data_IF_527037960204
#
_entry.id   IF_527037960204
#
_cell.length_a   1.000
_cell.length_b   1.000
_cell.length_c   1.000
_cell.angle_alpha   90.00
_cell.angle_beta   90.00
_cell.angle_gamma   90.00
#
_symmetry.space_group_name_H-M   'P 1'
#
loop_
_entity.id
_entity.type
_entity.pdbx_description
1 polymer ?
#
# COMPACT_ATOMS: atom_id res chain seq x y z
N UNK A 1 15.54 27.05 6.05
CA UNK A 1 14.15 27.30 7.01
C UNK A 1 12.77 26.98 5.92
N UNK A 2 12.28 25.72 6.31
CA UNK A 2 11.18 25.29 5.92
C UNK A 2 10.04 26.21 7.01
N UNK A 3 8.89 26.70 6.98
CA UNK A 3 8.05 26.76 6.99
C UNK A 3 7.14 25.03 8.27
N UNK A 4 6.81 24.96 9.37
CA UNK A 4 6.03 23.94 9.47
C UNK A 4 4.69 23.79 9.16
N UNK A 5 4.59 22.81 7.87
CA UNK A 5 3.17 22.45 7.76
C UNK A 5 2.60 21.48 8.60
N UNK A 6 1.43 21.75 9.40
CA UNK A 6 0.32 21.18 10.11
C UNK A 6 0.02 19.93 9.56
N UNK A 7 0.10 18.92 10.64
CA UNK A 7 -0.49 17.80 9.60
C UNK A 7 -2.02 17.29 9.54
N UNK A 8 -1.96 16.80 8.59
CA UNK A 8 -3.67 15.91 8.33
C UNK A 8 -2.94 14.79 7.86
N UNK A 9 -3.48 13.71 8.32
CA UNK A 9 -3.72 12.53 7.16
C UNK A 9 -2.92 12.43 6.09
N UNK A 10 -2.44 11.46 5.50
CA UNK A 10 -1.85 10.89 4.32
C UNK A 10 -2.66 11.84 3.22
N UNK A 11 -2.40 13.36 3.46
CA UNK A 11 -2.75 14.53 2.58
C UNK A 11 -2.43 13.89 0.45
N UNK A 12 -3.20 13.81 -0.31
CA UNK A 12 -3.32 13.97 -1.42
C UNK A 12 -3.17 15.45 -2.06
N UNK A 13 -1.91 15.67 -1.83
CA UNK A 13 -1.91 17.44 -2.17
C UNK A 13 -1.60 17.56 -3.54
N UNK A 14 -2.47 18.56 -4.02
CA UNK A 14 -2.94 18.80 -5.31
C UNK A 14 -1.54 19.61 -5.68
N UNK A 15 -0.62 19.57 -6.43
CA UNK A 15 0.71 19.82 -6.59
C UNK A 15 0.66 21.63 -6.40
N UNK A 16 -0.40 22.19 -7.37
CA UNK A 16 -0.27 23.44 -7.92
C UNK A 16 -0.90 24.65 -6.76
N UNK A 17 -1.18 23.32 -5.68
CA UNK A 17 -1.63 24.04 -4.33
C UNK A 17 -0.12 24.05 -3.06
N UNK A 18 0.66 23.48 -3.47
CA UNK A 18 1.45 23.06 -2.92
C UNK A 18 2.52 24.52 -3.43
N UNK A 19 2.57 24.20 -4.84
CA UNK A 19 3.78 25.13 -5.70
C UNK A 19 2.99 26.62 -5.63
N UNK A 20 2.11 26.99 -5.57
CA UNK A 20 1.35 27.82 -5.36
C UNK A 20 1.24 28.83 -4.07
N UNK A 21 1.43 28.01 -2.58
CA UNK A 21 1.65 28.75 -1.39
C UNK A 21 2.60 29.13 -0.94
N UNK A 22 4.01 28.46 -1.26
CA UNK A 22 5.22 28.28 -1.03
C UNK A 22 6.34 29.04 -1.77
N UNK A 23 6.39 29.11 -2.94
CA UNK A 23 6.96 30.02 -4.06
C UNK A 23 6.27 30.95 -4.54
N UNK A 24 6.65 32.08 -4.27
CA UNK A 24 6.07 33.58 -4.92
C UNK A 24 7.10 34.00 -7.04
N UNK A 25 6.74 32.66 -7.42
CA UNK A 25 7.79 32.56 -8.36
C UNK A 25 7.26 33.80 -9.53
N UNK A 26 7.36 34.94 -9.37
CA UNK A 26 7.49 35.93 -10.27
C UNK A 26 8.81 36.28 -11.49
N UNK A 27 9.66 35.68 -11.20
CA UNK A 27 10.78 36.19 -11.56
C UNK A 27 12.32 35.46 -12.44
N UNK A 28 11.43 33.98 -12.79
CA UNK A 28 12.54 33.42 -13.89
C UNK A 28 11.89 32.38 -14.73
N UNK A 29 11.47 32.65 -16.20
CA UNK A 29 11.11 32.31 -17.04
C UNK A 29 11.57 30.60 -16.86
N UNK A 30 12.73 30.42 -17.12
CA UNK A 30 13.20 28.82 -17.49
C UNK A 30 13.31 28.31 -16.34
N UNK A 31 12.75 28.61 -15.05
CA UNK A 31 12.03 27.65 -14.05
C UNK A 31 10.74 27.17 -13.83
N UNK A 32 10.06 28.43 -15.07
CA UNK A 32 8.75 28.42 -15.11
C UNK A 32 8.71 27.06 -16.44
N UNK A 33 9.32 27.14 -17.23
CA UNK A 33 9.42 25.93 -18.12
C UNK A 33 9.82 24.98 -18.12
N UNK A 34 10.79 24.41 -17.07
CA UNK A 34 10.95 22.90 -16.57
C UNK A 34 9.73 23.07 -15.07
N UNK A 35 9.41 23.73 -14.79
CA UNK A 35 8.30 23.74 -13.80
C UNK A 35 6.53 22.87 -14.47
N UNK A 36 6.76 23.64 -15.68
CA UNK A 36 5.63 22.87 -16.81
C UNK A 36 5.89 21.59 -17.17
N UNK A 37 7.08 20.62 -17.33
CA UNK A 37 7.15 19.62 -17.69
C UNK A 37 7.46 18.50 -16.76
N UNK A 38 7.73 19.43 -15.24
CA UNK A 38 7.33 18.80 -14.06
C UNK A 38 5.36 18.81 -13.46
N UNK A 39 5.26 19.56 -13.96
CA UNK A 39 3.47 19.84 -13.86
C UNK A 39 2.98 18.79 -14.82
N UNK A 40 3.42 18.95 -16.42
CA UNK A 40 2.87 17.87 -17.09
C UNK A 40 2.86 16.26 -16.79
N UNK A 41 4.05 15.91 -16.30
CA UNK A 41 4.71 14.45 -15.48
C UNK A 41 3.85 14.45 -14.19
N UNK A 42 3.16 15.38 -13.33
CA UNK A 42 2.28 14.87 -12.36
C UNK A 42 0.98 15.31 -12.77
N UNK A 43 0.45 16.05 -13.37
CA UNK A 43 -0.86 15.61 -13.17
C UNK A 43 -2.13 14.75 -13.63
N UNK A 44 -1.02 14.38 -14.18
CA UNK A 44 -2.15 12.87 -14.58
C UNK A 44 -1.31 11.55 -13.18
N UNK A 45 -0.77 12.19 -12.33
CA UNK A 45 -0.19 10.82 -11.29
C UNK A 45 -0.38 11.44 -9.76
N UNK A 46 -0.80 10.47 -8.87
CA UNK A 46 -0.96 11.00 -7.55
C UNK A 46 0.65 10.78 -7.09
N UNK A 47 0.82 11.90 -6.22
CA UNK A 47 2.32 12.07 -5.69
C UNK A 47 2.06 11.56 -4.25
N UNK A 48 2.59 11.16 -3.12
CA UNK A 48 2.79 10.54 -1.73
C UNK A 48 4.01 10.64 -0.86
N UNK A 49 4.13 11.54 0.03
CA UNK A 49 5.20 11.65 0.82
C UNK A 49 5.40 11.14 1.94
N UNK A 50 6.52 10.33 2.05
CA UNK A 50 6.56 9.75 3.19
C UNK A 50 7.87 10.49 3.87
N UNK A 51 7.83 11.02 4.90
CA UNK A 51 8.83 12.02 5.91
C UNK A 51 9.81 11.26 6.84
N UNK A 52 11.02 11.93 6.88
CA UNK A 52 11.67 10.99 7.94
C UNK A 52 10.86 10.81 9.23
N UNK A 53 10.34 11.67 10.12
CA UNK A 53 10.02 11.75 11.56
C UNK A 53 8.57 10.85 11.13
N UNK A 54 8.30 9.25 11.22
CA UNK A 54 7.36 8.70 11.17
C UNK A 54 6.67 8.12 12.82
N UNK A 55 7.35 8.55 13.77
CA UNK A 55 6.94 8.27 15.51
C UNK A 55 5.41 8.48 15.48
N UNK A 56 5.94 9.67 15.87
CA UNK A 56 5.01 10.95 16.65
C UNK A 56 4.40 11.76 15.11
N UNK A 57 3.02 11.80 15.23
CA UNK A 57 2.07 12.76 14.65
C UNK A 57 1.74 13.53 15.64
N UNK A 58 2.53 15.14 15.06
CA UNK A 58 1.17 16.09 15.89
C UNK A 58 0.23 16.76 15.44
N UNK A 59 -0.71 16.21 16.38
CA UNK A 59 -2.03 16.73 16.05
C UNK A 59 -2.45 17.77 16.86
N UNK A 60 -2.66 19.06 16.10
CA UNK A 60 -3.58 19.76 16.94
C UNK A 60 -4.83 20.47 17.22
N UNK A 61 -5.35 19.73 18.73
CA UNK A 61 -6.58 19.98 18.98
C UNK A 61 -6.94 21.09 18.94
N UNK A 62 -7.83 21.88 18.71
CA UNK A 62 -8.60 23.04 19.38
C UNK A 62 -9.35 22.73 20.58
N UNK A 63 -9.49 22.80 22.26
CA UNK A 63 -10.09 22.75 22.79
C UNK A 63 -11.06 23.46 22.78
N UNK A 64 -12.21 23.40 23.26
CA UNK A 64 -13.29 24.18 23.67
C UNK A 64 -12.77 24.95 24.90
N UNK A 65 -11.76 25.24 25.53
CA UNK A 65 -11.13 26.50 26.16
C UNK A 65 -10.01 27.16 25.48
N UNK A 66 -10.12 27.07 24.48
CA UNK A 66 -8.96 27.83 23.35
C UNK A 66 -7.54 27.20 23.53
N UNK A 67 -7.16 26.55 24.53
CA UNK A 67 -6.07 26.43 24.50
C UNK A 67 -5.89 24.77 23.55
N UNK A 68 -4.93 25.17 22.60
CA UNK A 68 -3.84 24.44 21.93
C UNK A 68 -3.31 22.90 23.09
N UNK A 69 -3.92 21.86 22.76
CA UNK A 69 -3.29 20.68 23.19
C UNK A 69 -2.14 20.26 22.26
N UNK A 70 -0.97 20.09 22.44
CA UNK A 70 -0.69 18.39 21.42
C UNK A 70 -0.93 17.49 22.09
N UNK A 71 -1.72 16.54 21.58
CA UNK A 71 -1.29 15.06 21.72
C UNK A 71 -0.78 14.94 21.03
N UNK A 72 0.42 14.25 21.29
CA UNK A 72 1.36 13.14 20.96
C UNK A 72 0.52 11.82 20.13
N UNK A 73 -0.01 11.95 19.10
CA UNK A 73 -0.40 10.59 18.69
C UNK A 73 0.63 9.82 18.05
N UNK A 74 0.43 8.43 18.12
CA UNK A 74 1.74 7.41 17.84
C UNK A 74 1.22 7.13 16.48
N UNK A 75 1.61 7.40 15.38
CA UNK A 75 1.37 7.03 13.83
C UNK A 75 1.14 5.39 13.75
N UNK A 76 1.69 4.50 14.82
CA UNK A 76 1.64 3.24 14.54
C UNK A 76 0.47 2.73 15.26
N UNK A 77 -0.22 3.31 15.84
CA UNK A 77 -2.12 2.96 16.44
C UNK A 77 -2.29 3.59 14.96
N UNK A 78 -2.27 4.62 14.88
CA UNK A 78 -3.25 4.96 13.44
C UNK A 78 -2.90 3.97 12.54
N UNK A 79 -1.95 3.43 12.33
CA UNK A 79 -2.52 2.12 11.13
C UNK A 79 -2.74 1.20 11.36
N UNK A 80 -2.88 0.96 12.75
CA UNK A 80 -3.40 -0.36 13.32
C UNK A 80 -4.87 0.12 12.72
N UNK A 81 -5.80 1.07 13.40
CA UNK A 81 -6.94 1.71 13.50
C UNK A 81 -7.39 2.01 11.98
N UNK A 82 -6.40 2.47 10.79
CA UNK A 82 -6.93 2.33 9.25
C UNK A 82 -6.88 1.01 8.88
N UNK A 83 -6.31 0.19 9.31
CA UNK A 83 -6.47 -1.02 8.79
C UNK A 83 -7.70 -1.77 9.29
N UNK A 84 -8.05 -1.66 10.38
CA UNK A 84 -9.38 -2.19 10.88
C UNK A 84 -10.47 -1.45 10.04
N UNK A 85 -10.14 0.01 9.71
CA UNK A 85 -11.19 0.76 8.70
C UNK A 85 -11.45 -0.03 7.28
N UNK A 86 -10.28 -0.25 6.88
CA UNK A 86 -10.11 -0.82 5.48
C UNK A 86 -10.63 -1.99 5.02
N UNK A 87 -10.56 -3.00 6.01
CA UNK A 87 -11.18 -4.37 6.41
C UNK A 87 -12.95 -4.14 6.35
N UNK A 88 -13.18 -3.51 7.18
CA UNK A 88 -14.46 -3.25 7.45
C UNK A 88 -15.05 -2.70 6.04
N UNK A 89 -14.48 -1.97 5.33
CA UNK A 89 -14.43 -0.82 3.85
C UNK A 89 -14.41 -2.26 3.24
N UNK A 90 -13.99 -2.66 3.22
CA UNK A 90 -13.72 -3.83 2.01
C UNK A 90 -14.96 -5.32 2.35
N UNK A 91 -15.28 -5.36 3.28
CA UNK A 91 -15.98 -6.51 3.86
C UNK A 91 -17.45 -5.86 3.24
N UNK A 92 -17.66 -4.65 3.34
CA UNK A 92 -19.23 -3.86 2.88
C UNK A 92 -19.17 -3.94 1.55
N UNK A 93 -18.26 -3.76 0.51
CA UNK A 93 -17.84 -3.45 -1.05
C UNK A 93 -18.24 -5.22 -1.26
N UNK A 94 -17.35 -5.98 -0.60
CA UNK A 94 -17.78 -7.40 -1.00
C UNK A 94 -19.43 -8.16 -0.66
N UNK A 95 -20.15 -7.64 0.39
CA UNK A 95 -21.12 -7.85 0.78
C UNK A 95 -22.40 -7.34 -0.47
N UNK A 96 -21.69 -6.03 -0.58
CA UNK A 96 -22.48 -4.85 -1.45
C UNK A 96 -22.52 -5.73 -2.87
N UNK A 97 -21.55 -5.83 -3.80
CA UNK A 97 -21.14 -6.56 -5.08
C UNK A 97 -22.10 -8.23 -5.25
N UNK A 98 -21.49 -9.08 -3.53
CA UNK A 98 -22.18 -9.97 -3.13
C UNK A 98 -23.84 -10.05 -3.54
N UNK A 99 -24.58 -8.88 -3.20
CA UNK A 99 -26.01 -9.10 -3.22
C UNK A 99 -26.11 -8.41 -4.26
N UNK A 100 -25.74 -7.96 -5.69
CA UNK A 100 -25.90 -7.65 -6.60
C UNK A 100 -25.48 -8.96 -7.47
N UNK A 101 -25.08 -9.36 -7.52
CA UNK A 101 -24.47 -10.56 -8.33
C UNK A 101 -25.76 -11.88 -7.97
N UNK A 102 -25.99 -12.09 -6.66
CA UNK A 102 -26.52 -12.89 -6.29
C UNK A 102 -28.62 -12.10 -7.16
N UNK A 103 -28.53 -11.29 -6.46
CA UNK A 103 -29.70 -10.74 -7.06
C UNK A 103 -30.50 -11.16 -8.48
N UNK A 104 -29.44 -11.13 -9.38
CA UNK A 104 -29.34 -11.65 -10.59
C UNK A 104 -29.36 -13.30 -11.25
N UNK A 105 -29.09 -13.62 -10.50
CA UNK A 105 -28.35 -15.53 -10.22
C UNK A 105 -29.43 -16.22 -11.35
N UNK A 106 -30.91 -16.16 -10.56
CA UNK A 106 -31.55 -16.94 -11.39
C UNK A 106 -31.91 -16.39 -13.14
N UNK A 107 -32.15 -14.98 -12.80
CA UNK A 107 -32.18 -14.50 -14.39
C UNK A 107 -31.41 -14.46 -15.61
N UNK A 108 -30.19 -14.82 -15.11
CA UNK A 108 -29.11 -15.22 -15.36
C UNK A 108 -28.94 -16.71 -16.26
N UNK A 109 -29.27 -17.46 -14.92
CA UNK A 109 -29.50 -19.31 -15.34
C UNK A 109 -30.74 -19.32 -16.30
N UNK A 110 -31.84 -18.77 -16.46
CA UNK A 110 -32.87 -18.73 -16.88
C UNK A 110 -32.56 -18.37 -18.52
N UNK A 111 -31.94 -17.06 -18.82
CA UNK A 111 -31.69 -16.37 -20.02
C UNK A 111 -30.44 -17.16 -20.88
N UNK A 112 -29.78 -17.81 -19.76
CA UNK A 112 -28.74 -18.84 -20.51
C UNK A 112 -27.22 -17.94 -20.66
N UNK A 113 -27.43 -16.80 -20.05
CA UNK A 113 -26.32 -15.51 -20.18
C UNK A 113 -25.07 -16.18 -18.89
N UNK A 114 -24.53 -17.32 -19.64
CA UNK A 114 -23.28 -17.76 -18.73
C UNK A 114 -22.22 -18.56 -19.36
N UNK A 115 -20.67 -18.65 -18.91
CA UNK A 115 -19.70 -19.62 -19.88
C UNK A 115 -20.73 -21.04 -18.97
N UNK A 116 -20.14 -22.10 -20.11
CA UNK A 116 -20.52 -23.50 -19.59
C UNK A 116 -19.31 -24.19 -19.65
N UNK A 117 -18.88 -24.56 -18.56
CA UNK A 117 -17.55 -25.41 -17.97
C UNK A 117 -17.60 -26.81 -18.33
N UNK A 118 -17.13 -27.47 -18.60
CA UNK A 118 -16.78 -29.12 -18.66
C UNK A 118 -16.43 -29.52 -17.25
N UNK A 119 -16.64 -30.49 -16.94
CA UNK A 119 -16.12 -30.78 -15.52
C UNK A 119 -14.70 -30.72 -15.18
N UNK A 120 -13.52 -30.90 -16.44
CA UNK A 120 -11.68 -31.06 -16.14
C UNK A 120 -12.02 -29.14 -16.05
N UNK A 121 -12.90 -28.53 -16.73
CA UNK A 121 -12.40 -27.00 -16.55
C UNK A 121 -12.97 -26.49 -15.33
N UNK A 122 -13.89 -26.98 -15.14
CA UNK A 122 -15.01 -26.25 -13.59
C UNK A 122 -13.74 -27.33 -12.75
N UNK A 123 -13.37 -28.21 -12.42
CA UNK A 123 -12.37 -28.46 -11.01
C UNK A 123 -11.18 -27.43 -11.63
N UNK A 124 -10.82 -27.37 -12.23
CA UNK A 124 -9.36 -26.23 -12.65
C UNK A 124 -9.65 -25.21 -11.70
N UNK A 125 -10.63 -24.30 -12.40
CA UNK A 125 -11.16 -23.17 -12.25
C UNK A 125 -11.72 -23.29 -9.91
N UNK A 126 -12.60 -24.53 -9.85
CA UNK A 126 -12.43 -24.61 -8.73
C UNK A 126 -11.03 -24.89 -7.55
N UNK A 127 -10.29 -25.42 -8.46
CA UNK A 127 -9.06 -25.48 -7.41
C UNK A 127 -8.52 -23.90 -7.35
N UNK A 128 -8.43 -22.96 -8.13
CA UNK A 128 -7.42 -22.07 -8.04
C UNK A 128 -8.67 -20.61 -7.29
N UNK A 129 -10.04 -21.17 -7.65
CA UNK A 129 -10.67 -20.39 -6.36
C UNK A 129 -10.91 -21.03 -4.62
N UNK A 130 -10.47 -22.43 -4.56
CA UNK A 130 -9.90 -22.41 -2.99
C UNK A 130 -8.99 -22.41 -2.71
N UNK A 131 -7.70 -22.21 -3.61
CA UNK A 131 -6.55 -21.21 -2.80
C UNK A 131 -6.65 -20.10 -2.85
N UNK A 132 -7.12 -19.55 -3.44
CA UNK A 132 -7.40 -17.66 -3.87
C UNK A 132 -8.47 -17.42 -2.20
N UNK A 133 -9.38 -18.10 -1.82
CA UNK A 133 -9.92 -17.91 -0.59
C UNK A 133 -9.30 -18.41 0.76
N UNK A 134 -8.15 -20.14 0.84
CA UNK A 134 -7.67 -19.80 1.37
C UNK A 134 -6.36 -19.09 1.72
N UNK A 135 -6.12 -18.57 0.80
CA UNK A 135 -4.88 -17.18 0.56
C UNK A 135 -5.86 -15.33 1.77
N UNK A 136 -7.24 -15.36 1.08
CA UNK A 136 -7.98 -14.68 2.01
C UNK A 136 -8.64 -15.23 3.12
N UNK A 137 -8.51 -16.00 3.72
CA UNK A 137 -8.79 -16.61 5.02
C UNK A 137 -7.48 -16.36 6.12
N UNK A 138 -6.40 -16.42 5.48
CA UNK A 138 -4.80 -15.97 6.57
C UNK A 138 -5.09 -14.93 6.94
N UNK A 139 -5.76 -13.85 6.55
CA UNK A 139 -6.06 -12.26 6.77
C UNK A 139 -7.60 -11.97 7.38
N UNK A 140 -8.43 -13.29 7.55
CA UNK A 140 -9.75 -12.44 8.23
C UNK A 140 -10.65 -12.04 6.87
N UNK A 141 -10.14 -11.84 5.55
CA UNK A 141 -11.16 -11.03 4.71
C UNK A 141 -12.57 -12.13 4.30
N UNK A 142 -12.34 -13.64 4.38
CA UNK A 142 -13.35 -14.43 4.29
C UNK A 142 -13.57 -14.92 5.67
N UNK A 143 -15.15 -16.01 5.98
CA UNK A 143 -15.33 -16.56 6.67
C UNK A 143 -14.64 -18.00 5.87
N UNK A 144 -15.29 -18.79 6.96
CA UNK A 144 -15.05 -20.17 5.86
C UNK A 144 -16.20 -20.31 5.19
N UNK A 145 -15.86 -20.76 4.01
CA UNK A 145 -17.01 -21.46 3.09
C UNK A 145 -16.91 -22.69 2.15
N UNK A 146 -17.68 -23.24 2.58
CA UNK A 146 -17.79 -24.74 2.15
C UNK A 146 -18.37 -24.45 0.55
N UNK A 147 -17.11 -25.36 -0.12
CA UNK A 147 -17.38 -25.25 -1.77
C UNK A 147 -17.76 -26.76 -2.05
N UNK A 148 -18.51 -26.69 -2.74
CA UNK A 148 -19.39 -28.05 -3.40
C UNK A 148 -18.02 -28.41 -3.98
N UNK A 149 -17.44 -29.55 -3.94
CA UNK A 149 -16.26 -31.00 -4.48
C UNK A 149 -16.89 -31.71 -5.68
N UNK A 150 -18.26 -31.91 -5.90
CA UNK A 150 -18.68 -32.62 -6.57
C UNK A 150 -19.37 -31.90 -7.85
N UNK A 151 -19.36 -32.70 -9.05
CA UNK A 151 -19.61 -31.87 -10.33
C UNK A 151 -20.64 -32.85 -10.76
N UNK A 152 -22.01 -32.79 -10.34
CA UNK A 152 -22.91 -33.63 -11.14
C UNK A 152 -23.44 -32.91 -12.41
N UNK A 153 -23.13 -33.76 -13.76
CA UNK A 153 -23.34 -33.48 -14.53
C UNK A 153 -24.76 -32.70 -15.19
N UNK A 154 -26.20 -32.71 -14.26
CA UNK A 154 -27.37 -32.38 -14.41
C UNK A 154 -27.05 -31.05 -14.05
N UNK A 155 -26.60 -30.57 -13.41
CA UNK A 155 -25.94 -29.00 -12.41
C UNK A 155 -25.02 -28.31 -13.23
N UNK A 156 -24.41 -28.84 -14.17
CA UNK A 156 -23.67 -28.37 -15.08
C UNK A 156 -23.85 -26.58 -15.17
N UNK A 157 -24.72 -26.17 -15.76
CA UNK A 157 -25.05 -25.13 -16.28
C UNK A 157 -25.40 -23.94 -14.59
N UNK A 158 -25.53 -24.62 -13.59
CA UNK A 158 -25.80 -24.23 -12.27
C UNK A 158 -24.63 -23.91 -11.86
N UNK A 159 -23.40 -24.85 -11.85
CA UNK A 159 -21.98 -25.24 -10.80
C UNK A 159 -21.28 -24.08 -12.11
N UNK A 160 -21.87 -24.28 -12.94
CA UNK A 160 -20.54 -22.87 -14.25
C UNK A 160 -20.80 -21.75 -14.01
N UNK A 161 -22.24 -21.14 -13.58
CA UNK A 161 -22.41 -19.73 -13.11
C UNK A 161 -22.11 -19.52 -11.68
N UNK A 162 -22.59 -20.31 -10.96
CA UNK A 162 -21.72 -20.08 -9.56
C UNK A 162 -20.23 -20.06 -9.35
N UNK A 163 -19.37 -20.74 -10.23
CA UNK A 163 -18.01 -20.47 -10.07
C UNK A 163 -17.78 -19.13 -10.93
N UNK A 164 -17.94 -18.39 -11.67
CA UNK A 164 -17.78 -17.16 -12.20
C UNK A 164 -18.60 -16.11 -11.14
N UNK A 165 -19.24 -16.96 -10.57
CA UNK A 165 -19.88 -15.97 -9.99
C UNK A 165 -19.41 -15.61 -8.06
N UNK A 166 -18.78 -16.66 -8.22
CA UNK A 166 -17.70 -16.49 -6.60
C UNK A 166 -16.18 -16.09 -7.06
N UNK A 167 -16.05 -16.34 -8.36
CA UNK A 167 -14.57 -15.35 -8.97
C UNK A 167 -15.04 -13.92 -8.50
N UNK A 168 -16.03 -13.62 -9.33
CA UNK A 168 -16.37 -12.17 -9.31
C UNK A 168 -16.75 -11.53 -7.98
N UNK A 169 -17.40 -12.08 -7.06
CA UNK A 169 -17.21 -12.01 -5.84
C UNK A 169 -16.07 -11.55 -5.17
N UNK A 170 -15.19 -12.49 -5.24
CA UNK A 170 -14.09 -12.38 -4.36
C UNK A 170 -12.74 -11.21 -5.01
N UNK A 171 -13.13 -10.83 -6.27
CA UNK A 171 -12.78 -9.95 -6.86
C UNK A 171 -12.28 -8.74 -6.43
N UNK A 172 -13.63 -8.49 -5.57
CA UNK A 172 -13.43 -7.21 -4.65
C UNK A 172 -12.63 -7.00 -3.57
N UNK A 173 -11.67 -8.44 -3.27
CA UNK A 173 -10.83 -8.21 -2.57
C UNK A 173 -9.19 -8.29 -2.72
N UNK A 174 -8.95 -8.45 -4.33
CA UNK A 174 -7.62 -8.54 -5.03
C UNK A 174 -7.08 -7.68 -4.77
N UNK A 175 -7.24 -6.22 -4.51
CA UNK A 175 -6.20 -4.94 -4.46
C UNK A 175 -5.99 -5.16 -3.03
N UNK A 176 -6.96 -5.09 -2.00
CA UNK A 176 -6.89 -5.12 -0.64
C UNK A 176 -6.02 -6.47 -0.01
N UNK A 177 -5.94 -7.41 -0.63
CA UNK A 177 -5.34 -8.73 -0.76
C UNK A 177 -3.72 -8.83 -0.83
N UNK A 178 -3.64 -8.21 -1.99
CA UNK A 178 -2.23 -7.36 -2.44
C UNK A 178 -1.33 -6.88 -1.82
N UNK A 179 -1.98 -5.51 -1.19
CA UNK A 179 -1.73 -4.72 -0.38
C UNK A 179 -1.23 -5.68 0.73
N UNK A 180 -2.21 -6.70 1.68
CA UNK A 180 -1.87 -7.08 2.78
C UNK A 180 -0.70 -7.92 2.57
N UNK A 181 -0.68 -8.69 1.59
CA UNK A 181 0.30 -9.66 1.24
C UNK A 181 1.62 -9.20 1.31
N UNK A 182 1.56 -7.79 0.08
CA UNK A 182 3.22 -7.34 0.21
C UNK A 182 3.47 -6.69 1.49
N UNK A 183 2.78 -6.04 2.28
CA UNK A 183 3.04 -5.34 3.52
C UNK A 183 3.52 -6.39 4.64
N UNK A 184 2.88 -7.70 4.58
CA UNK A 184 2.88 -9.13 5.31
C UNK A 184 4.05 -9.89 5.48
N UNK A 185 4.44 -9.79 4.20
CA UNK A 185 6.03 -10.46 3.35
C UNK A 185 7.19 -9.28 3.76
N UNK A 186 6.83 -8.15 3.32
CA UNK A 186 8.12 -7.13 3.60
C UNK A 186 9.11 -7.13 5.22
N UNK A 187 7.71 -6.61 5.94
CA UNK A 187 7.91 -6.70 7.59
C UNK A 187 8.42 -7.93 7.90
N UNK A 188 7.66 -8.98 7.90
CA UNK A 188 7.48 -10.85 8.55
C UNK A 188 9.07 -10.82 7.96
N UNK A 189 9.48 -10.77 6.75
CA UNK A 189 10.71 -11.25 6.09
C UNK A 189 12.16 -10.33 6.68
N UNK A 190 11.86 -9.12 7.46
CA UNK A 190 12.98 -8.29 8.27
C UNK A 190 12.58 -9.15 10.16
N UNK A 191 13.94 -9.60 10.20
CA UNK A 191 13.73 -10.35 11.48
C UNK A 191 13.54 -8.92 12.69
N UNK A 192 12.00 -9.47 13.15
CA UNK A 192 11.73 -8.25 14.27
C UNK A 192 11.92 -8.88 15.34
N UNK A 193 13.36 -9.17 15.63
CA UNK A 193 13.62 -9.83 17.48
C UNK A 193 13.08 -10.38 17.45
N UNK A 194 12.87 -11.61 17.12
CA UNK A 194 11.89 -13.02 18.17
C UNK A 194 10.17 -12.47 17.84
N UNK A 195 9.93 -11.71 16.87
CA UNK A 195 8.12 -11.50 16.99
C UNK A 195 8.04 -11.53 15.10
N UNK A 196 6.74 -11.79 15.98
CA UNK A 196 5.55 -11.60 14.57
C UNK A 196 4.86 -11.41 14.88
N UNK A 197 4.67 -10.60 12.84
CA UNK A 197 3.47 -9.50 12.83
C UNK A 197 1.92 -10.31 12.43
N UNK A 198 1.31 -10.26 12.59
CA UNK A 198 -0.38 -10.72 12.61
C UNK A 198 -1.30 -9.26 11.84
N UNK A 199 -1.96 -9.52 10.57
CA UNK A 199 -2.78 -9.12 10.54
C UNK A 199 -4.02 -9.42 10.50
N UNK A 200 -5.03 -8.56 11.00
CA UNK A 200 -6.50 -9.37 10.70
C UNK A 200 -7.99 -8.15 11.22
N UNK A 201 -8.54 -8.50 11.01
CA UNK A 201 -9.99 -7.38 10.89
C UNK A 201 -10.48 -6.95 12.12
N UNK A 202 -10.34 -7.57 13.38
CA UNK A 202 -10.37 -6.94 14.43
C UNK A 202 -9.57 -6.27 15.03
N UNK A 203 -8.02 -6.34 15.19
CA UNK A 203 -6.81 -5.49 15.62
C UNK A 203 -5.87 -4.68 14.29
N UNK A 204 -6.17 -5.16 13.78
CA UNK A 204 -5.26 -4.16 11.55
C UNK A 204 -4.22 -4.86 11.95
N UNK A 205 -3.17 -4.41 12.90
CA UNK A 205 -1.91 -4.98 13.02
C UNK A 205 -1.65 -5.76 14.53
N UNK A 206 -0.82 -6.41 14.75
CA UNK A 206 -0.22 -6.66 15.94
C UNK A 206 0.93 -7.14 16.08
N UNK A 207 1.51 -7.91 17.07
CA UNK A 207 3.02 -8.56 17.26
C UNK A 207 2.70 -8.77 18.53
N UNK A 208 3.16 -10.34 17.90
CA UNK A 208 3.77 -11.18 18.69
C UNK A 208 4.92 -11.99 19.16
N UNK A 209 5.17 -12.25 20.33
CA UNK A 209 6.52 -12.33 20.56
C UNK A 209 6.71 -14.30 21.09
N UNK A 210 7.91 -14.36 21.06
CA UNK A 210 8.23 -16.08 20.78
C UNK A 210 7.34 -16.90 21.57
N UNK A 211 6.83 -16.25 22.75
CA UNK A 211 5.92 -16.84 23.86
C UNK A 211 4.78 -17.13 23.43
N UNK A 212 4.37 -16.39 22.38
CA UNK A 212 2.83 -16.34 21.81
C UNK A 212 2.04 -15.47 22.55
N UNK A 213 3.25 -14.40 23.38
CA UNK A 213 2.04 -12.99 23.62
C UNK A 213 2.51 -11.77 22.87
N UNK A 214 0.95 -11.33 23.52
CA UNK A 214 0.87 -9.88 22.32
C UNK A 214 2.43 -9.18 22.66
N UNK A 215 2.55 -8.19 22.33
CA UNK A 215 3.53 -7.20 22.51
C UNK A 215 3.17 -5.72 21.90
N UNK A 216 2.21 -4.47 23.00
CA UNK A 216 1.67 -3.70 22.40
C UNK A 216 2.64 -3.00 21.26
N UNK A 217 2.50 -2.38 20.44
CA UNK A 217 2.81 -1.89 19.03
C UNK A 217 3.49 -0.70 19.94
N UNK A 218 3.05 0.28 21.02
CA UNK A 218 4.38 1.31 21.38
C UNK A 218 5.34 1.04 22.31
N UNK A 219 5.08 -0.41 22.47
CA UNK A 219 6.67 -1.05 23.75
C UNK A 219 7.56 -1.78 22.23
N UNK A 220 7.49 -1.30 20.93
CA UNK A 220 8.38 -2.06 20.02
C UNK A 220 9.42 -0.68 20.06
N UNK A 221 10.39 -1.07 19.48
CA UNK A 221 11.45 -0.42 19.63
C UNK A 221 11.40 0.72 18.45
N UNK A 222 11.81 1.75 17.95
CA UNK A 222 12.05 2.90 17.00
C UNK A 222 12.18 2.30 16.19
N UNK A 223 13.00 1.46 15.54
CA UNK A 223 12.83 0.98 14.34
C UNK A 223 12.37 -0.03 14.12
N UNK A 224 11.89 -0.69 15.26
CA UNK A 224 10.77 -1.59 14.30
C UNK A 224 9.28 -0.81 13.91
N UNK A 225 9.26 0.20 15.44
CA UNK A 225 7.88 1.32 14.79
C UNK A 225 7.93 1.57 13.42
N UNK A 226 8.99 2.44 13.14
CA UNK A 226 9.42 2.78 11.36
C UNK A 226 9.50 2.31 10.33
N UNK A 227 9.81 0.76 10.75
CA UNK A 227 9.83 -0.13 9.89
C UNK A 227 8.50 -0.48 9.48
N UNK A 228 7.37 -0.99 10.21
CA UNK A 228 5.94 -1.55 10.14
C UNK A 228 5.34 -0.36 9.44
N UNK A 229 5.96 0.94 10.18
CA UNK A 229 5.18 2.38 9.62
C UNK A 229 5.05 2.56 7.77
N UNK A 230 6.63 2.05 7.84
CA UNK A 230 7.05 2.62 6.60
C UNK A 230 6.48 1.95 5.13
N UNK A 231 6.53 0.69 5.61
CA UNK A 231 6.23 -0.68 4.78
C UNK A 231 4.73 -0.42 4.69
N UNK A 232 3.84 -0.04 5.78
CA UNK A 232 2.65 -0.11 5.62
C UNK A 232 2.18 1.64 4.33
N UNK A 233 2.97 2.41 4.69
CA UNK A 233 2.69 3.56 3.41
C UNK A 233 3.29 3.20 2.18
N UNK A 234 3.77 2.20 2.19
CA UNK A 234 4.41 1.39 0.66
C UNK A 234 3.43 0.67 0.27
N UNK A 235 2.66 -0.23 0.90
CA UNK A 235 1.87 -0.84 0.66
C UNK A 235 0.76 -0.55 -0.22
N UNK A 236 0.22 0.45 0.83
CA UNK A 236 -1.29 0.72 0.98
C UNK A 236 -1.50 2.98 0.41
N UNK A 237 -0.19 3.65 0.50
CA UNK A 237 -0.35 4.83 0.20
C UNK A 237 -0.42 4.82 -1.47
N UNK A 238 0.02 3.61 -2.26
CA UNK A 238 0.57 3.42 -3.21
C UNK A 238 -0.67 3.09 -4.49
N UNK A 239 -0.97 3.83 -5.70
CA UNK A 239 -1.88 3.48 -6.76
C UNK A 239 -1.23 3.31 -7.62
N UNK A 240 -1.61 2.32 -8.88
CA UNK A 240 -1.00 2.94 -10.42
C UNK A 240 -0.81 3.87 -10.50
N UNK A 241 0.36 4.14 -11.11
CA UNK A 241 0.88 5.82 -11.46
C UNK A 241 0.81 6.89 -9.95
N UNK A 242 1.17 6.03 -9.04
CA UNK A 242 1.54 7.09 -7.84
C UNK A 242 3.23 7.48 -7.99
N UNK A 243 3.38 9.04 -7.96
CA UNK A 243 5.09 9.03 -7.30
C UNK A 243 5.07 8.97 -6.13
N UNK A 244 5.89 8.07 -5.61
CA UNK A 244 5.79 8.12 -3.78
C UNK A 244 7.39 8.75 -3.23
N UNK A 245 7.45 9.22 -2.81
CA UNK A 245 8.50 10.48 -2.51
C UNK A 245 8.96 10.13 -0.89
N UNK A 246 10.17 9.25 -0.76
CA UNK A 246 10.42 8.86 0.51
C UNK A 246 11.77 10.10 0.81
N UNK A 247 11.93 10.51 2.39
CA UNK A 247 12.65 10.90 2.95
C UNK A 247 13.30 10.18 3.81
N UNK A 248 14.47 10.05 3.95
CA UNK A 248 15.88 9.35 4.59
C UNK A 248 15.33 8.10 5.36
N UNK A 249 14.52 7.11 4.30
CA UNK A 249 14.04 5.49 4.91
C UNK A 249 14.74 5.10 5.66
N UNK A 250 15.89 4.74 6.07
CA UNK A 250 17.12 4.25 7.02
C UNK A 250 17.37 4.81 8.02
N UNK A 251 16.67 5.77 8.50
CA UNK A 251 16.74 6.65 9.94
C UNK A 251 16.22 5.62 10.99
N UNK A 252 16.95 5.71 11.91
CA UNK A 252 16.51 4.87 13.41
C UNK A 252 16.14 3.33 12.47
N UNK A 253 16.91 2.92 11.25
CA UNK A 253 16.85 1.13 11.27
C UNK A 253 18.15 0.76 11.38
N UNK A 254 18.04 -0.79 11.74
CA UNK A 254 19.33 -1.51 12.06
C UNK A 254 19.93 -1.23 10.55
N UNK A 255 21.19 -1.70 10.50
CA UNK A 255 21.97 -1.51 9.25
C UNK A 255 21.77 -2.56 8.69
N UNK A 256 21.64 -3.90 8.87
CA UNK A 256 20.90 -5.24 8.34
C UNK A 256 19.95 -5.10 7.97
N UNK A 257 18.26 -4.34 7.80
CA UNK A 257 17.59 -3.85 7.38
C UNK A 257 17.85 -3.06 6.43
N UNK A 258 18.62 -2.03 6.17
CA UNK A 258 19.28 -0.44 5.69
C UNK A 258 19.50 -1.31 4.36
N UNK A 259 20.77 -2.44 4.22
CA UNK A 259 21.12 -2.97 2.78
C UNK A 259 20.18 -3.68 1.88
N UNK A 260 19.16 -4.50 2.72
CA UNK A 260 18.13 -4.66 1.73
C UNK A 260 16.81 -3.99 1.47
N UNK A 261 16.86 -2.61 1.89
CA UNK A 261 15.51 -2.28 1.71
C UNK A 261 15.37 -1.85 0.05
N UNK A 262 16.72 -1.23 -0.56
CA UNK A 262 16.75 -0.97 -2.34
C UNK A 262 15.76 -1.47 -3.05
N UNK A 263 16.46 -2.65 -2.63
CA UNK A 263 15.78 -4.30 -3.20
C UNK A 263 14.53 -4.38 -3.03
N UNK A 264 13.84 -4.01 -1.40
CA UNK A 264 12.48 -4.08 -1.24
C UNK A 264 11.99 -3.37 -1.87
N UNK A 265 12.28 -2.05 -2.17
CA UNK A 265 11.10 -1.36 -2.88
C UNK A 265 11.32 -1.25 -4.22
N UNK A 266 12.28 -1.60 -4.49
CA UNK A 266 12.35 -2.06 -6.22
C UNK A 266 11.03 -2.96 -6.50
N UNK A 267 11.30 -4.01 -5.62
CA UNK A 267 10.33 -5.85 -5.82
C UNK A 267 8.87 -4.65 -5.76
N UNK A 268 8.94 -4.20 -4.96
CA UNK A 268 6.95 -2.89 -4.43
C UNK A 268 6.43 -2.24 -5.80
N UNK A 269 8.22 -1.68 -5.90
CA UNK A 269 7.49 -0.45 -7.21
C UNK A 269 7.25 -1.52 -8.56
N UNK A 270 7.97 -2.65 -8.61
CA UNK A 270 7.45 -3.39 -9.90
C UNK A 270 6.15 -4.11 -9.69
N UNK A 271 5.93 -4.22 -8.76
CA UNK A 271 4.75 -5.21 -8.28
C UNK A 271 3.30 -4.50 -7.66
N UNK A 272 3.47 -3.07 -7.46
CA UNK A 272 2.37 -2.12 -7.10
C UNK A 272 2.41 -1.24 -8.79
N UNK A 273 3.58 -1.03 -9.78
CA UNK A 273 3.83 -0.60 -10.69
C UNK A 273 3.64 1.27 -10.03
N UNK A 274 4.26 1.23 -9.33
CA UNK A 274 4.43 2.68 -8.82
C UNK A 274 6.07 3.52 -9.34
N UNK A 275 5.99 4.50 -9.09
CA UNK A 275 7.49 5.39 -9.13
C UNK A 275 7.78 5.53 -7.73
N UNK A 276 9.45 5.15 -7.32
CA UNK A 276 9.93 5.62 -5.62
C UNK A 276 10.97 6.62 -6.29
N UNK A 277 10.98 7.70 -5.35
CA UNK A 277 11.75 8.56 -5.34
C UNK A 277 11.87 8.62 -4.11
N UNK A 278 13.45 8.52 -3.84
CA UNK A 278 14.04 8.29 -2.04
C UNK A 278 15.49 9.36 -2.41
N UNK A 279 15.43 10.20 -1.09
CA UNK A 279 16.17 10.86 -0.70
C UNK A 279 17.16 10.72 0.35
N UNK A 280 18.42 10.09 -0.31
CA UNK A 280 19.21 9.82 1.37
C UNK A 280 20.52 9.97 1.14
N UNK A 281 21.49 10.03 2.32
CA UNK A 281 22.71 10.54 2.60
C UNK A 281 23.31 9.51 2.71
N UNK A 282 22.73 7.98 2.60
CA UNK A 282 23.40 6.77 3.47
C UNK A 282 23.70 6.14 2.01
N UNK A 283 25.26 6.09 1.86
CA UNK A 283 26.02 4.86 0.86
C UNK A 283 25.66 3.84 1.43
N UNK A 284 25.53 3.29 2.46
CA UNK A 284 24.60 1.33 3.13
C UNK A 284 23.35 1.69 2.53
N UNK A 285 22.70 2.50 2.33
CA UNK A 285 20.93 2.02 1.93
C UNK A 285 21.43 1.82 0.16
N UNK A 286 22.77 2.99 -1.16
CA UNK A 286 22.44 2.92 -1.90
C UNK A 286 23.04 1.25 -2.13
N UNK A 287 23.88 0.99 -1.14
CA UNK A 287 24.94 0.03 -1.47
C UNK A 287 25.52 -0.51 -2.87
N UNK A 288 25.38 -1.44 -3.68
CA UNK A 288 25.81 -1.56 -4.84
C UNK A 288 25.08 -0.83 -6.17
N UNK A 289 23.70 -0.44 -5.88
CA UNK A 289 23.04 0.33 -6.93
C UNK A 289 23.29 1.93 -6.75
N UNK A 290 24.68 2.28 -7.26
CA UNK A 290 24.89 3.63 -7.86
C UNK A 290 24.28 3.70 -9.42
N UNK A 291 24.24 3.30 -10.05
CA UNK A 291 23.58 3.14 -11.21
C UNK A 291 22.61 4.08 -11.55
N UNK A 292 21.21 3.77 -10.34
CA UNK A 292 20.10 4.44 -10.25
C UNK A 292 20.04 5.69 -9.20
N UNK A 293 21.69 6.13 -8.69
CA UNK A 293 21.46 6.92 -8.03
C UNK A 293 21.93 8.45 -8.75
N UNK A 294 21.36 9.65 -8.18
CA UNK A 294 21.64 10.99 -8.73
C UNK A 294 22.45 11.83 -7.87
N UNK A 295 23.71 12.24 -8.00
CA UNK A 295 24.40 13.20 -7.13
C UNK A 295 23.76 14.54 -7.82
N UNK A 296 23.34 15.03 -6.39
CA UNK A 296 22.87 16.62 -6.37
C UNK A 296 24.16 17.81 -6.57
N UNK A 297 25.13 16.89 -6.10
CA UNK A 297 26.54 17.99 -6.05
C UNK A 297 27.15 18.28 -7.19
N UNK A 298 26.99 16.90 -8.03
CA UNK A 298 28.17 17.25 -9.11
C UNK A 298 27.23 17.62 -10.43
N UNK A 299 25.61 17.84 -10.40
CA UNK A 299 24.91 18.14 -11.87
C UNK A 299 24.82 20.17 -11.91
N UNK A 300 25.65 21.35 -11.05
CA UNK A 300 25.71 21.98 -10.45
C UNK A 300 26.62 22.83 -12.14
N UNK A 301 28.02 22.10 -12.52
CA UNK A 301 28.80 22.14 -13.34
C UNK A 301 29.41 22.06 -14.74
N UNK A 302 28.81 20.58 -15.19
CA UNK A 302 29.35 20.05 -16.03
C UNK A 302 28.26 19.46 -16.92
N UNK A 303 26.91 19.68 -16.67
CA UNK A 303 25.63 19.26 -18.00
C UNK A 303 24.92 20.04 -18.18
N UNK A 304 25.43 20.94 -18.88
CA UNK A 304 24.55 21.17 -20.07
C UNK A 304 24.03 20.81 -21.76
N UNK A 305 24.70 19.37 -21.38
CA UNK A 305 24.14 18.32 -22.23
C UNK A 305 24.39 16.88 -21.55
N UNK A 306 23.61 16.63 -20.76
CA UNK A 306 22.63 15.33 -19.95
C UNK A 306 21.37 15.15 -20.95
N UNK A 307 21.37 14.77 -21.89
CA UNK A 307 20.43 13.39 -22.78
C UNK A 307 19.90 12.49 -21.20
N UNK A 308 18.45 13.16 -21.62
CA UNK A 308 17.51 12.36 -20.41
C UNK A 308 17.73 10.89 -21.00
N UNK A 309 18.68 9.79 -20.57
CA UNK A 309 18.49 8.42 -20.85
C UNK A 309 17.24 7.73 -20.38
N UNK A 310 16.63 7.83 -21.77
CA UNK A 310 15.43 6.76 -21.82
C UNK A 310 15.50 5.96 -20.88
N UNK A 311 14.40 5.81 -19.64
CA UNK A 311 14.69 4.36 -19.24
C UNK A 311 13.43 3.09 -19.99
N UNK A 312 14.71 2.42 -20.16
CA UNK A 312 13.63 1.43 -20.92
C UNK A 312 13.00 0.83 -19.80
#
# INVERSE_FOLDING_TARGET
LLPTLSYRQTEEYDIEELLNKEYNIDSDISILEKSKNIRMFLQERKCSFIKEQRIIASTQHSGYDGRRRLLNQFEIDDIAAQLIKEFAKQQMEFASESQKIDSTFIKRLVEGTYNKYKEAEFQEKLSKLKAKINNYKEYGLMPQIDILEEYPEHLQNVLSLYIDDMEQKMSSFDKFYKQLSLFDRFVSGKVLSNKKIKLNEVKGVSVINDKGEEVPLRKLSSGEQNLIILYYKLAFSTDMRTVLLIDEPENSLHMAWVSQMLEDYQKMAEELKCQIIIATHSPAFINEHWDISCDLYTNNEENNHAEFAECK
#
